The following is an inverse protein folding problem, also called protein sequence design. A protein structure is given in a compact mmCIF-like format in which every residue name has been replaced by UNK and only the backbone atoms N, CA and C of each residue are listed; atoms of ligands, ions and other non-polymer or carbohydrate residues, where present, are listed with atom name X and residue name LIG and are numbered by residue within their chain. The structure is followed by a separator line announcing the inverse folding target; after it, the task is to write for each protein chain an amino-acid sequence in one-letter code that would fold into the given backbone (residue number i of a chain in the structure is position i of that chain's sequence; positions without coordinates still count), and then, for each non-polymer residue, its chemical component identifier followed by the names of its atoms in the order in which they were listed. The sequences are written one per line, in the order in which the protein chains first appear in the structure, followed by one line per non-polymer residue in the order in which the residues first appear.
data_IF_141647464451
#
_entry.id   IF_141647464451
#
_cell.length_a   1.000
_cell.length_b   1.000
_cell.length_c   1.000
_cell.angle_alpha   90.00
_cell.angle_beta   90.00
_cell.angle_gamma   90.00
#
_symmetry.space_group_name_H-M   'P 1'
#
loop_
_entity.id
_entity.type
_entity.pdbx_description
1 polymer ?
#
# COMPACT_ATOMS: atom_id res chain seq x y z
N UNK A 1 -4.29 6.38 24.68
CA UNK A 1 -4.50 7.20 23.67
C UNK A 1 -3.26 8.22 23.71
N UNK A 2 -2.51 8.70 22.65
CA UNK A 2 -2.00 9.61 22.75
C UNK A 2 -2.16 10.77 21.69
N UNK A 3 -2.69 11.76 22.24
CA UNK A 3 -3.45 12.88 21.71
C UNK A 3 -2.78 14.07 21.80
N UNK A 4 -2.36 14.46 20.27
CA UNK A 4 -2.68 15.92 20.02
C UNK A 4 -3.57 17.12 20.19
N UNK A 5 -3.69 18.03 21.46
CA UNK A 5 -4.46 19.15 21.06
C UNK A 5 -4.06 20.38 20.34
N UNK A 6 -4.80 21.21 19.76
CA UNK A 6 -4.40 22.29 18.97
C UNK A 6 -5.28 22.99 19.09
N UNK A 7 -4.96 23.97 19.51
CA UNK A 7 -5.87 25.61 19.76
C UNK A 7 -4.76 26.82 20.35
N UNK A 8 -5.01 27.81 20.44
CA UNK A 8 -4.67 28.85 20.38
C UNK A 8 -4.93 29.78 21.70
N UNK A 9 -5.97 29.52 22.24
CA UNK A 9 -6.42 29.72 24.06
C UNK A 9 -5.69 28.61 24.62
N UNK A 10 -4.98 28.87 25.37
CA UNK A 10 -4.16 28.75 26.74
C UNK A 10 -4.87 27.82 27.60
N UNK A 11 -6.13 28.75 28.16
CA UNK A 11 -6.85 27.96 29.11
C UNK A 11 -7.86 26.73 28.74
N UNK A 12 -8.10 26.92 26.96
CA UNK A 12 -9.04 25.48 26.61
C UNK A 12 -7.75 24.54 26.55
N UNK A 13 -6.22 24.94 26.34
CA UNK A 13 -5.76 23.53 26.29
C UNK A 13 -5.22 23.09 27.30
N UNK A 14 -5.61 23.92 29.30
CA UNK A 14 -5.31 23.16 29.79
C UNK A 14 -6.70 22.10 30.55
N UNK A 15 -7.71 23.05 30.27
CA UNK A 15 -9.17 22.26 30.57
C UNK A 15 -8.76 21.11 30.26
N UNK A 16 -8.78 20.90 28.30
CA UNK A 16 -9.27 19.68 27.80
C UNK A 16 -7.76 18.72 28.64
N UNK A 17 -6.66 19.19 28.24
CA UNK A 17 -5.48 18.74 28.79
C UNK A 17 -5.73 17.97 30.27
N UNK A 18 -6.38 18.51 31.25
CA UNK A 18 -6.32 17.81 32.61
C UNK A 18 -7.23 16.74 32.52
N UNK A 19 -8.21 17.53 31.58
CA UNK A 19 -9.76 16.17 31.37
C UNK A 19 -9.23 14.81 30.78
N UNK A 20 -8.37 15.29 30.04
CA UNK A 20 -8.20 13.70 29.20
C UNK A 20 -7.12 13.26 29.56
N UNK A 21 -6.18 13.68 30.37
CA UNK A 21 -4.84 12.70 31.29
C UNK A 21 -5.72 12.35 32.58
N UNK A 22 -7.02 12.67 33.18
CA UNK A 22 -7.67 12.42 34.05
C UNK A 22 -8.37 11.12 33.75
N UNK A 23 -8.79 10.71 32.08
CA UNK A 23 -9.01 9.65 32.18
C UNK A 23 -7.85 8.51 31.21
N UNK A 24 -6.53 8.82 31.51
CA UNK A 24 -5.35 8.20 31.63
C UNK A 24 -4.96 7.90 29.95
N UNK A 25 -5.08 9.60 29.28
CA UNK A 25 -4.52 9.70 28.08
C UNK A 25 -3.49 10.26 28.23
N UNK A 26 -2.46 9.93 27.30
CA UNK A 26 -1.32 11.00 26.86
C UNK A 26 -1.71 11.87 26.04
N UNK A 27 -0.91 13.06 26.36
CA UNK A 27 -1.39 14.62 26.09
C UNK A 27 -0.62 15.67 25.61
N UNK A 28 -0.34 15.88 24.47
CA UNK A 28 0.78 17.13 24.03
C UNK A 28 0.02 17.77 23.16
N UNK A 29 0.52 19.23 23.62
CA UNK A 29 -0.41 20.57 23.39
C UNK A 29 0.25 21.53 22.65
N UNK A 30 -0.58 22.07 21.33
CA UNK A 30 0.21 23.03 20.18
C UNK A 30 -0.38 24.38 20.58
N UNK A 31 0.47 25.34 20.48
CA UNK A 31 -0.58 26.97 20.22
C UNK A 31 -1.43 27.13 18.94
N UNK A 32 -0.72 26.11 17.67
CA UNK A 32 -0.84 26.39 16.55
C UNK A 32 -0.67 25.37 15.63
N UNK A 33 -1.28 25.62 14.22
CA UNK A 33 -1.22 24.32 13.33
C UNK A 33 0.60 24.31 13.15
N UNK A 34 1.09 25.51 12.80
CA UNK A 34 2.21 25.43 12.19
C UNK A 34 3.16 24.15 13.64
N UNK A 35 3.24 24.58 14.50
CA UNK A 35 4.06 23.89 15.92
C UNK A 35 3.50 22.47 15.86
N UNK A 36 2.23 22.21 15.87
CA UNK A 36 1.17 20.83 15.57
C UNK A 36 1.95 20.39 14.92
N UNK A 37 2.54 20.76 13.88
CA UNK A 37 2.58 20.07 12.42
C UNK A 37 4.51 19.33 12.83
N UNK A 38 5.34 20.71 13.14
CA UNK A 38 6.44 20.45 13.23
C UNK A 38 6.82 19.24 14.50
N UNK A 39 5.70 19.05 15.36
CA UNK A 39 5.48 17.71 16.70
C UNK A 39 5.67 16.61 15.47
N UNK A 40 4.34 16.16 15.15
CA UNK A 40 3.84 15.52 14.22
C UNK A 40 4.76 14.66 13.15
N UNK A 41 6.21 15.87 12.37
CA UNK A 41 6.68 15.39 11.81
C UNK A 41 8.29 14.92 12.83
N UNK A 42 8.23 14.99 13.63
CA UNK A 42 9.25 15.10 15.13
C UNK A 42 9.11 13.62 15.03
N UNK A 43 7.80 13.55 15.77
CA UNK A 43 7.42 12.29 16.27
C UNK A 43 5.78 11.69 15.75
N UNK A 44 5.82 10.74 14.86
CA UNK A 44 4.55 10.58 14.21
C UNK A 44 4.13 9.21 15.20
N UNK A 45 3.99 9.29 16.96
CA UNK A 45 3.48 8.53 17.91
C UNK A 45 2.00 8.64 18.21
N UNK A 46 1.73 10.03 17.56
CA UNK A 46 0.04 10.33 17.74
C UNK A 46 -0.82 9.75 17.38
N UNK A 47 -1.97 9.18 18.31
CA UNK A 47 -3.65 8.26 18.16
C UNK A 47 -4.01 9.25 17.25
N UNK A 48 -4.47 10.07 17.60
CA UNK A 48 -5.42 11.66 17.13
C UNK A 48 -4.79 13.33 17.37
N UNK A 49 -5.47 13.74 16.42
CA UNK A 49 -5.53 15.03 17.06
C UNK A 49 -6.62 15.90 16.60
N UNK A 50 -6.97 16.72 17.62
CA UNK A 50 -8.32 17.89 18.18
C UNK A 50 -7.45 19.29 17.50
N UNK A 51 -7.87 19.82 16.65
CA UNK A 51 -7.63 20.81 16.13
C UNK A 51 -8.45 22.12 16.07
N UNK A 52 -8.67 23.10 16.80
CA UNK A 52 -9.28 24.83 16.15
C UNK A 52 -9.23 25.15 15.00
N UNK A 53 -10.10 25.50 14.22
CA UNK A 53 -10.13 25.56 13.20
C UNK A 53 -9.61 27.36 13.00
N UNK A 54 -9.57 27.96 13.68
CA UNK A 54 -8.99 29.69 13.46
C UNK A 54 -7.83 29.82 15.10
N UNK A 55 -6.84 29.57 14.11
CA UNK A 55 -5.28 29.86 15.02
C UNK A 55 -4.77 30.74 14.27
N UNK A 56 -3.90 31.89 14.67
CA UNK A 56 -2.92 32.38 13.78
C UNK A 56 -1.64 31.29 13.51
N UNK A 57 -0.64 32.10 13.12
CA UNK A 57 0.33 31.44 11.95
C UNK A 57 0.18 29.92 11.02
N UNK A 58 -1.06 28.89 11.29
CA UNK A 58 -1.33 27.91 11.10
C UNK A 58 -2.60 27.84 11.01
N UNK A 59 -3.86 28.12 10.27
CA UNK A 59 -5.20 27.68 10.43
C UNK A 59 -5.25 25.80 10.32
N UNK A 60 -6.50 25.35 11.52
CA UNK A 60 -6.77 23.70 11.04
C UNK A 60 -6.81 22.83 9.90
N UNK A 61 -7.71 23.94 9.08
CA UNK A 61 -7.62 22.91 8.09
C UNK A 61 -6.46 23.14 6.85
N UNK A 62 -5.72 24.25 7.23
CA UNK A 62 -3.96 23.70 6.26
C UNK A 62 -2.97 23.11 6.72
N UNK A 63 -3.30 22.87 8.45
CA UNK A 63 -2.89 21.98 9.13
C UNK A 63 -3.41 20.78 8.85
N UNK A 64 -4.25 20.40 8.82
CA UNK A 64 -5.01 19.23 7.94
C UNK A 64 -4.16 18.93 6.53
N UNK A 65 -4.48 19.63 6.24
CA UNK A 65 -3.65 19.81 4.21
C UNK A 65 -2.55 19.43 4.50
N UNK A 66 -1.44 19.89 5.39
CA UNK A 66 -0.14 19.55 5.48
C UNK A 66 0.24 18.34 5.92
N UNK A 67 -0.46 17.68 6.82
CA UNK A 67 -0.63 16.35 7.10
C UNK A 67 -0.70 15.01 6.21
N UNK A 68 -2.02 15.82 5.33
CA UNK A 68 -2.20 14.78 4.47
C UNK A 68 -1.60 14.61 3.15
N UNK A 69 -0.73 16.16 2.72
CA UNK A 69 0.06 16.49 1.56
C UNK A 69 1.52 15.83 1.92
N UNK A 70 1.88 15.17 3.20
CA UNK A 70 2.74 14.56 3.90
C UNK A 70 3.07 13.48 3.93
N UNK A 71 1.62 12.30 3.99
CA UNK A 71 1.11 11.06 3.43
C UNK A 71 1.46 10.46 5.15
N UNK A 72 0.63 11.81 6.05
CA UNK A 72 0.48 10.92 7.47
C UNK A 72 -0.84 10.33 7.74
N UNK A 73 -1.27 9.30 8.44
CA UNK A 73 -2.09 8.64 8.78
C UNK A 73 -2.64 9.26 9.97
N UNK A 74 -2.43 10.45 10.46
CA UNK A 74 -2.95 10.91 11.57
C UNK A 74 -4.45 11.51 11.58
N UNK A 75 -5.30 10.21 12.40
CA UNK A 75 -6.54 10.72 12.32
C UNK A 75 -6.75 12.34 12.91
N UNK A 76 -7.34 13.09 12.19
CA UNK A 76 -7.75 14.86 12.56
C UNK A 76 -9.26 15.32 13.09
N UNK A 77 -9.61 15.72 13.60
CA UNK A 77 -10.60 16.20 13.82
C UNK A 77 -10.35 17.31 14.23
N UNK A 78 -11.00 18.15 13.64
CA UNK A 78 -11.71 19.79 13.65
C UNK A 78 -12.46 20.44 14.38
N UNK A 79 -12.20 21.42 15.49
CA UNK A 79 -12.98 22.18 16.50
C UNK A 79 -13.34 23.65 15.82
N UNK A 80 -14.62 23.67 15.32
CA UNK A 80 -15.58 25.07 14.76
C UNK A 80 -16.41 25.37 15.38
N UNK A 81 -16.22 26.68 15.59
CA UNK A 81 -17.25 27.75 16.15
C UNK A 81 -18.43 27.98 15.42
N UNK A 82 -19.60 28.06 16.28
CA UNK A 82 -21.34 28.16 15.56
C UNK A 82 -21.06 28.73 14.14
N UNK A 83 -22.20 28.47 13.75
CA UNK A 83 -21.99 28.62 12.03
C UNK A 83 -21.31 28.32 11.33
N UNK A 84 -19.93 28.19 11.27
CA UNK A 84 -19.01 27.36 10.15
C UNK A 84 -19.30 26.55 9.42
N UNK A 85 -20.52 26.28 9.62
CA UNK A 85 -20.51 25.02 8.41
C UNK A 85 -19.70 24.36 7.18
N UNK A 86 -19.18 25.84 6.18
CA UNK A 86 -18.74 25.75 5.10
C UNK A 86 -17.75 25.29 5.39
N UNK A 87 -16.50 25.84 6.54
CA UNK A 87 -15.52 24.95 7.23
C UNK A 87 -15.65 23.49 7.82
N UNK A 88 -16.38 23.28 8.20
CA UNK A 88 -16.94 21.94 8.37
C UNK A 88 -16.70 20.78 7.34
N UNK A 89 -17.38 21.16 6.37
CA UNK A 89 -17.85 21.10 4.76
C UNK A 89 -16.44 20.44 4.40
N UNK A 90 -15.64 21.60 4.32
CA UNK A 90 -14.26 21.39 3.89
C UNK A 90 -13.09 20.81 4.58
N UNK A 91 -13.54 20.63 5.70
CA UNK A 91 -12.65 19.49 6.51
C UNK A 91 -12.83 18.23 6.46
N UNK A 92 -13.83 18.24 5.77
CA UNK A 92 -14.58 16.39 5.98
C UNK A 92 -14.15 15.81 4.43
N UNK A 93 -14.16 16.85 3.27
CA UNK A 93 -13.58 16.71 1.76
C UNK A 93 -11.98 16.69 2.06
N UNK A 94 -11.11 17.30 2.88
CA UNK A 94 -9.45 17.53 2.96
C UNK A 94 -9.15 15.87 3.61
N UNK A 95 -10.07 15.07 3.96
CA UNK A 95 -10.20 14.19 4.84
C UNK A 95 -9.85 13.92 6.60
N UNK A 96 -10.53 15.05 7.06
CA UNK A 96 -11.17 15.37 8.58
C UNK A 96 -11.93 14.18 9.04
N UNK A 97 -11.10 13.21 10.17
CA UNK A 97 -12.02 12.32 10.41
C UNK A 97 -13.58 12.88 11.26
N UNK A 98 -13.41 13.78 11.92
CA UNK A 98 -14.97 14.13 11.73
C UNK A 98 -14.52 15.94 12.54
N UNK A 99 -15.64 16.69 12.69
CA UNK A 99 -15.28 17.19 13.26
C UNK A 99 -16.87 18.23 15.14
N UNK A 100 -16.14 18.48 15.66
CA UNK A 100 -16.74 19.33 16.92
C UNK A 100 -17.40 20.81 16.74
N UNK A 101 -18.69 20.95 16.82
CA UNK A 101 -18.97 22.26 16.86
C UNK A 101 -19.02 23.03 18.60
N UNK A 102 -18.21 24.33 18.83
CA UNK A 102 -18.12 24.96 20.28
C UNK A 102 -19.78 25.75 20.80
N UNK A 103 -19.61 24.85 21.72
CA UNK A 103 -18.84 24.81 23.03
C UNK A 103 -18.51 23.73 22.73
N UNK A 104 -17.08 23.10 23.05
CA UNK A 104 -16.74 21.37 23.32
C UNK A 104 -17.17 20.82 24.74
N UNK A 105 -17.95 19.68 24.45
CA UNK A 105 -18.53 19.61 25.71
C UNK A 105 -17.35 18.00 25.30
N UNK A 106 -17.23 17.54 26.85
CA UNK A 106 -16.00 16.54 27.38
C UNK A 106 -16.81 15.51 27.01
N UNK A 107 -17.72 15.15 26.82
CA UNK A 107 -18.79 13.99 26.63
C UNK A 107 -18.60 13.82 25.23
N UNK A 108 -18.62 14.47 24.19
CA UNK A 108 -18.14 14.40 22.57
C UNK A 108 -16.67 14.23 22.01
N UNK A 109 -15.89 14.37 22.67
CA UNK A 109 -14.41 14.43 22.70
C UNK A 109 -14.18 12.87 23.44
N UNK A 110 -14.99 12.37 24.92
CA UNK A 110 -14.62 10.75 25.27
C UNK A 110 -15.33 10.29 24.12
N UNK A 111 -16.10 10.37 23.28
CA UNK A 111 -17.21 9.34 21.96
C UNK A 111 -16.33 9.37 21.07
N UNK A 112 -15.74 10.46 20.91
CA UNK A 112 -14.87 10.74 19.58
C UNK A 112 -13.50 9.28 19.79
N UNK A 113 -12.78 9.76 21.14
CA UNK A 113 -11.94 8.88 21.17
C UNK A 113 -12.14 7.82 21.38
N UNK A 114 -13.79 6.92 22.21
CA UNK A 114 -13.74 5.90 22.15
C UNK A 114 -13.57 5.49 21.05
N UNK A 115 -14.35 6.04 19.82
CA UNK A 115 -14.32 5.76 18.41
C UNK A 115 -12.65 4.84 17.46
N UNK A 116 -12.04 5.98 18.08
CA UNK A 116 -10.35 5.86 17.87
C UNK A 116 -10.04 4.77 18.43
N UNK A 117 -10.76 4.78 19.42
CA UNK A 117 -9.79 3.67 20.58
C UNK A 117 -10.44 2.26 20.01
N UNK A 118 -11.71 2.47 19.86
CA UNK A 118 -12.27 1.07 19.27
C UNK A 118 -11.08 0.39 17.85
N UNK A 119 -11.09 1.33 16.82
CA UNK A 119 -10.39 1.35 15.13
C UNK A 119 -9.39 1.14 15.85
N UNK A 120 -8.50 1.61 16.36
CA UNK A 120 -7.02 1.05 16.85
C UNK A 120 -6.86 -0.58 17.62
N UNK A 121 -7.78 -0.39 18.41
CA UNK A 121 -7.47 -1.50 19.42
C UNK A 121 -7.48 -3.10 18.05
N UNK A 122 -8.58 -2.65 16.98
CA UNK A 122 -9.04 -3.86 16.25
C UNK A 122 -8.15 -3.61 14.84
N UNK A 123 -7.26 -2.62 14.65
CA UNK A 123 -5.57 -2.13 14.23
C UNK A 123 -4.97 -3.28 14.81
N UNK A 124 -4.70 -3.27 16.15
CA UNK A 124 -3.61 -3.91 16.90
C UNK A 124 -4.15 -5.51 17.30
N UNK A 125 -5.13 -5.32 17.37
CA UNK A 125 -5.98 -7.35 17.32
C UNK A 125 -5.50 -7.64 15.96
N UNK A 126 -5.34 -6.90 14.53
CA UNK A 126 -5.49 -7.22 13.71
C UNK A 126 -3.46 -7.90 13.37
N UNK A 127 -3.07 -7.19 13.65
CA UNK A 127 -1.46 -6.78 13.86
C UNK A 127 -1.42 -7.77 14.39
N UNK A 128 -1.82 -8.31 15.61
CA UNK A 128 -1.35 -9.40 16.60
C UNK A 128 -1.84 -10.90 16.31
N UNK A 129 -3.15 -10.75 15.15
CA UNK A 129 -3.64 -12.11 14.70
C UNK A 129 -2.77 -12.36 13.80
N UNK A 130 -2.22 -11.36 12.63
CA UNK A 130 -1.07 -11.89 11.77
C UNK A 130 0.19 -12.04 12.10
N UNK A 131 0.43 -11.65 13.26
CA UNK A 131 2.41 -12.30 14.00
C UNK A 131 1.78 -13.54 14.70
N UNK A 132 0.39 -14.40 14.67
CA UNK A 132 0.07 -15.63 14.77
C UNK A 132 -0.15 -16.14 13.61
N UNK A 133 0.15 -15.54 12.53
CA UNK A 133 -0.53 -16.44 11.48
C UNK A 133 0.44 -17.30 11.14
N UNK A 134 0.43 -18.15 11.06
CA UNK A 134 1.31 -19.74 10.58
C UNK A 134 1.49 -19.93 9.11
N UNK A 135 0.59 -19.99 8.24
CA UNK A 135 0.76 -20.03 6.62
C UNK A 135 -1.06 -19.12 6.25
N UNK A 136 -0.61 -18.39 5.21
CA UNK A 136 -1.53 -17.59 4.74
C UNK A 136 -1.97 -18.39 3.44
N UNK A 137 -2.32 -18.64 2.34
CA UNK A 137 -2.26 -19.12 0.97
C UNK A 137 -3.76 -18.73 -0.02
N UNK A 138 -3.56 -17.93 -1.25
CA UNK A 138 -4.44 -17.16 -1.68
C UNK A 138 -4.20 -18.09 -3.15
N UNK A 139 -4.90 -18.24 -3.79
CA UNK A 139 -5.55 -18.76 -5.39
C UNK A 139 -5.86 -17.34 -6.30
N UNK A 140 -5.78 -16.77 -6.97
CA UNK A 140 -6.27 -15.84 -8.19
C UNK A 140 -5.88 -16.68 -9.70
N UNK A 141 -7.06 -16.65 -9.89
CA UNK A 141 -6.79 -17.11 -11.46
C UNK A 141 -7.45 -15.90 -12.63
N UNK A 142 -7.15 -15.73 -13.70
CA UNK A 142 -7.96 -15.14 -14.47
C UNK A 142 -7.46 -15.68 -16.34
N UNK A 143 -8.49 -15.03 -17.08
CA UNK A 143 -8.51 -15.23 -18.39
C UNK A 143 -6.97 -14.41 -19.06
N UNK A 144 -6.35 -14.80 -19.79
CA UNK A 144 -5.10 -14.17 -20.56
C UNK A 144 -5.42 -13.08 -20.84
N UNK A 145 -5.70 -11.84 -20.35
CA UNK A 145 -6.16 -10.14 -20.26
C UNK A 145 -5.35 -9.49 -19.85
N UNK A 146 -4.64 -8.69 -20.62
CA UNK A 146 -3.60 -7.66 -19.88
C UNK A 146 -4.38 -5.82 -18.99
N UNK A 147 -5.84 -6.09 -18.98
CA UNK A 147 -5.78 -5.59 -17.77
C UNK A 147 -6.32 -6.17 -16.50
N UNK A 148 -6.23 -7.53 -16.26
CA UNK A 148 -5.74 -8.52 -15.28
C UNK A 148 -4.38 -7.91 -14.73
N UNK A 149 -3.60 -7.79 -15.17
CA UNK A 149 -2.39 -7.18 -14.53
C UNK A 149 -2.41 -6.58 -13.38
N UNK A 150 -2.65 -5.38 -13.69
CA UNK A 150 -3.41 -4.06 -12.80
C UNK A 150 -4.15 -4.78 -11.67
N UNK A 151 -5.50 -5.68 -11.89
CA UNK A 151 -6.13 -6.02 -11.00
C UNK A 151 -5.55 -6.92 -9.88
N UNK A 152 -4.87 -7.60 -10.49
CA UNK A 152 -3.90 -8.64 -9.03
C UNK A 152 -2.73 -7.77 -9.01
N UNK A 153 -2.47 -6.98 -9.25
CA UNK A 153 -0.74 -6.26 -8.53
C UNK A 153 -1.67 -5.55 -7.28
N UNK A 154 -2.79 -5.05 -7.87
CA UNK A 154 -3.32 -3.92 -6.86
C UNK A 154 -3.82 -4.64 -5.64
N UNK A 155 -4.49 -5.98 -5.82
CA UNK A 155 -4.51 -6.92 -4.79
C UNK A 155 -3.33 -7.44 -4.12
N UNK A 156 -2.73 -7.85 -5.11
CA UNK A 156 -1.21 -8.04 -3.98
C UNK A 156 -0.70 -7.61 -3.06
N UNK A 157 -0.67 -5.96 -3.36
CA UNK A 157 0.16 -4.82 -2.84
C UNK A 157 -0.79 -4.42 -1.83
N UNK A 158 -2.10 -4.77 -1.64
CA UNK A 158 -2.80 -4.63 -0.38
C UNK A 158 -2.32 -6.16 0.85
N UNK A 159 -2.24 -6.79 -0.31
CA UNK A 159 -2.02 -7.92 1.17
C UNK A 159 -0.40 -8.00 1.44
N UNK A 160 0.05 -7.55 0.93
CA UNK A 160 1.90 -7.23 1.52
C UNK A 160 1.92 -6.33 1.90
N UNK A 161 1.35 -4.86 1.83
CA UNK A 161 1.55 -3.90 2.23
C UNK A 161 2.48 -4.07 3.91
N UNK A 162 1.80 -4.42 4.87
CA UNK A 162 1.81 -5.03 5.83
C UNK A 162 2.77 -5.53 6.18
N UNK A 163 3.20 -6.89 5.35
CA UNK A 163 4.47 -7.66 5.35
C UNK A 163 5.50 -7.25 5.18
N UNK A 164 5.67 -5.93 3.67
CA UNK A 164 6.73 -5.24 3.57
C UNK A 164 7.14 -4.39 4.48
N UNK A 165 6.06 -3.67 4.89
CA UNK A 165 6.44 -2.66 5.69
C UNK A 165 7.30 -3.34 7.47
N UNK A 166 6.54 -4.26 7.98
CA UNK A 166 7.27 -4.99 8.87
C UNK A 166 8.76 -5.04 9.19
N UNK A 167 8.77 -5.88 7.68
CA UNK A 167 10.12 -6.22 6.98
C UNK A 167 11.14 -5.55 6.32
N UNK A 168 10.39 -4.56 6.22
CA UNK A 168 11.10 -3.65 5.75
C UNK A 168 11.77 -3.93 4.35
N UNK A 169 11.11 -4.26 3.25
CA UNK A 169 11.17 -4.86 1.46
C UNK A 169 10.31 -3.48 1.20
N UNK A 170 10.97 -3.89 0.15
CA UNK A 170 9.85 -2.59 -1.05
C UNK A 170 9.19 -3.53 -1.57
N UNK A 171 7.78 -2.77 -1.34
CA UNK A 171 6.72 -3.46 -2.13
C UNK A 171 6.62 -3.03 -3.10
N UNK A 172 7.09 -1.97 -3.99
CA UNK A 172 7.40 -1.30 -5.32
C UNK A 172 7.82 -2.35 -5.62
N UNK A 173 9.18 -3.16 -5.42
CA UNK A 173 9.91 -4.26 -6.33
C UNK A 173 9.06 -5.70 -6.30
N UNK A 174 8.59 -5.77 -5.11
CA UNK A 174 7.68 -7.03 -5.32
C UNK A 174 6.61 -6.91 -6.10
N UNK A 175 5.97 -5.30 -6.31
CA UNK A 175 4.93 -5.52 -7.62
C UNK A 175 5.53 -5.44 -8.80
N UNK A 176 6.62 -4.82 -9.28
CA UNK A 176 7.14 -4.94 -10.46
C UNK A 176 7.48 -5.65 -10.78
N UNK A 177 8.34 -7.50 -9.86
CA UNK A 177 8.33 -8.88 -10.04
C UNK A 177 7.17 -9.44 -10.44
N UNK A 178 6.09 -9.50 -9.72
CA UNK A 178 4.45 -10.19 -10.03
C UNK A 178 4.36 -9.56 -11.16
N UNK A 179 4.77 -8.21 -11.66
CA UNK A 179 4.20 -7.49 -13.00
C UNK A 179 4.58 -8.36 -14.27
N UNK A 180 6.20 -8.14 -13.98
CA UNK A 180 6.74 -9.07 -15.23
C UNK A 180 6.26 -10.25 -15.45
N UNK A 181 6.34 -11.45 -14.44
CA UNK A 181 5.80 -12.74 -14.05
C UNK A 181 4.06 -13.21 -14.71
N UNK A 182 3.88 -12.06 -14.72
CA UNK A 182 2.10 -11.83 -15.02
C UNK A 182 2.40 -11.54 -16.77
N UNK A 183 3.20 -10.28 -17.02
CA UNK A 183 2.84 -10.03 -18.92
C UNK A 183 3.68 -10.95 -19.29
N UNK A 184 4.77 -12.00 -18.99
CA UNK A 184 5.34 -12.79 -19.60
C UNK A 184 4.83 -14.50 -19.60
N UNK A 185 3.72 -14.45 -18.49
CA UNK A 185 2.93 -15.31 -18.39
C UNK A 185 2.13 -14.99 -19.13
N UNK A 186 1.35 -14.41 -19.56
CA UNK A 186 0.03 -13.49 -20.77
C UNK A 186 0.78 -13.56 -22.27
N UNK A 187 2.25 -12.71 -22.58
CA UNK A 187 2.68 -12.56 -23.55
C UNK A 187 2.86 -13.39 -24.04
N UNK A 188 3.98 -14.35 -23.36
CA UNK A 188 4.94 -15.15 -24.03
C UNK A 188 4.74 -16.78 -23.65
N UNK A 189 3.59 -16.75 -22.35
CA UNK A 189 3.44 -18.15 -22.57
C UNK A 189 1.97 -18.49 -22.89
N UNK A 190 1.20 -17.95 -22.69
CA UNK A 190 -0.49 -17.67 -23.36
C UNK A 190 -0.47 -17.23 -25.05
N UNK A 191 -0.20 -16.19 -25.04
CA UNK A 191 -0.18 -15.80 -26.44
C UNK A 191 0.93 -16.62 -27.28
N UNK A 192 2.32 -17.01 -26.61
CA UNK A 192 3.11 -17.79 -27.21
C UNK A 192 3.85 -16.23 -28.42
N UNK A 193 4.34 -15.32 -28.31
CA UNK A 193 4.73 -14.19 -29.10
C UNK A 193 5.95 -14.56 -28.40
N UNK A 194 7.18 -14.17 -29.54
CA UNK A 194 8.88 -14.51 -29.32
C UNK A 194 8.26 -12.99 -28.55
N UNK A 195 9.72 -13.37 -27.79
CA UNK A 195 9.98 -11.81 -26.83
C UNK A 195 11.05 -10.89 -27.64
N UNK A 196 11.86 -11.91 -28.72
CA UNK A 196 12.93 -11.32 -30.10
C UNK A 196 12.00 -10.26 -31.01
N UNK A 197 10.43 -10.47 -31.24
CA UNK A 197 9.80 -9.63 -31.90
C UNK A 197 9.72 -7.99 -31.48
N UNK A 198 9.62 -7.94 -30.24
CA UNK A 198 9.87 -6.80 -29.72
C UNK A 198 10.69 -5.59 -30.24
N UNK A 199 12.52 -6.66 -30.03
CA UNK A 199 13.43 -5.51 -30.56
C UNK A 199 13.35 -5.21 -32.28
N UNK A 200 12.63 -6.77 -32.94
CA UNK A 200 12.94 -6.50 -35.11
C UNK A 200 12.01 -5.29 -35.14
N UNK A 201 10.89 -5.43 -34.10
CA UNK A 201 9.57 -4.78 -34.43
C UNK A 201 8.55 -4.76 -33.64
N UNK A 202 8.76 -3.47 -33.09
CA UNK A 202 7.45 -2.84 -32.12
C UNK A 202 5.99 -2.70 -32.45
N UNK A 203 6.00 -2.55 -33.65
CA UNK A 203 4.54 -2.55 -34.01
C UNK A 203 3.89 -3.25 -34.37
N UNK A 204 4.60 -4.25 -35.12
CA UNK A 204 4.31 -5.82 -35.34
C UNK A 204 4.20 -6.85 -34.08
N UNK A 205 5.06 -6.45 -32.94
CA UNK A 205 4.76 -7.27 -31.66
C UNK A 205 3.29 -6.62 -30.64
N UNK A 206 3.06 -5.34 -31.20
CA UNK A 206 1.91 -4.58 -30.31
C UNK A 206 0.71 -4.90 -31.02
N UNK A 207 0.73 -5.16 -32.49
CA UNK A 207 -0.41 -5.72 -33.51
C UNK A 207 -0.99 -7.06 -32.94
N UNK A 208 0.36 -7.56 -32.64
CA UNK A 208 -0.14 -9.30 -32.54
C UNK A 208 -0.46 -9.84 -31.00
N UNK A 209 0.35 -8.43 -30.17
CA UNK A 209 -0.50 -8.86 -28.68
C UNK A 209 -1.91 -8.21 -28.73
N UNK A 210 -2.81 -7.71 -29.56
CA UNK A 210 -4.08 -7.31 -29.93
C UNK A 210 -5.00 -7.72 -30.72
N UNK A 211 -4.01 -8.91 -31.64
CA UNK A 211 -5.00 -9.81 -32.21
C UNK A 211 -4.98 -11.00 -31.45
N UNK A 212 -4.37 -11.64 -30.70
CA UNK A 212 -4.28 -12.68 -29.62
C UNK A 212 -4.89 -12.94 -28.48
N UNK A 213 -4.94 -11.71 -28.70
CA UNK A 213 -5.90 -10.51 -26.81
C UNK A 213 -7.43 -10.78 -27.61
N UNK A 214 -7.85 -10.67 -28.72
CA UNK A 214 -9.30 -10.51 -29.56
C UNK A 214 -9.69 -12.40 -29.68
N UNK A 215 -8.24 -13.10 -29.60
CA UNK A 215 -9.05 -14.73 -30.41
C UNK A 215 -9.07 -15.42 -28.60
N UNK A 216 -10.21 -16.30 -28.62
CA UNK A 216 -10.71 -17.21 -27.65
C UNK A 216 -9.53 -18.01 -27.13
N UNK A 217 -9.09 -18.73 -28.46
CA UNK A 217 -8.24 -19.75 -28.39
C UNK A 217 -6.67 -19.57 -27.39
N UNK A 218 -6.58 -18.31 -27.68
CA UNK A 218 -5.11 -17.61 -26.43
C UNK A 218 -5.74 -16.61 -25.10
N UNK A 219 -7.06 -15.73 -25.68
CA UNK A 219 -7.35 -14.88 -24.11
C UNK A 219 -8.06 -15.94 -23.49
N UNK A 220 -8.27 -16.91 -23.73
CA UNK A 220 -9.67 -17.94 -23.02
C UNK A 220 -8.70 -18.71 -21.74
N UNK A 221 -7.57 -19.28 -22.34
CA UNK A 221 -6.22 -19.37 -21.74
C UNK A 221 -6.09 -18.64 -20.37
N UNK A 222 -6.28 -19.14 -18.73
CA UNK A 222 -5.98 -19.07 -17.67
C UNK A 222 -4.42 -18.79 -17.26
N UNK A 223 -3.71 -17.64 -16.86
CA UNK A 223 -3.03 -17.55 -15.40
C UNK A 223 -3.36 -17.78 -14.16
N UNK A 224 -2.38 -18.21 -13.37
CA UNK A 224 -2.71 -18.42 -11.79
C UNK A 224 -1.73 -18.03 -11.17
N UNK A 225 -2.33 -17.39 -10.21
CA UNK A 225 -1.45 -17.31 -9.60
C UNK A 225 -1.34 -17.68 -7.67
N UNK A 226 -0.63 -18.20 -7.25
CA UNK A 226 -0.22 -18.87 -6.03
C UNK A 226 0.49 -17.96 -5.28
N UNK A 227 -0.08 -17.52 -4.18
CA UNK A 227 0.68 -16.87 -3.23
C UNK A 227 0.36 -17.42 -1.81
N UNK A 228 1.93 -18.25 -1.18
CA UNK A 228 1.98 -18.07 0.02
C UNK A 228 2.85 -17.26 1.21
N UNK A 229 2.18 -17.01 2.22
CA UNK A 229 2.95 -16.34 3.42
C UNK A 229 3.08 -17.41 4.47
N UNK A 230 3.94 -17.34 5.26
CA UNK A 230 4.80 -17.77 6.85
C UNK A 230 5.81 -16.89 7.23
N UNK A 231 5.78 -17.02 8.65
CA UNK A 231 6.85 -15.97 9.60
C UNK A 231 7.93 -16.03 8.87
N UNK A 232 8.74 -16.82 7.71
CA UNK A 232 9.81 -16.61 7.34
C UNK A 232 9.83 -16.40 5.53
N UNK A 233 9.00 -16.47 5.10
CA UNK A 233 8.58 -15.87 3.75
C UNK A 233 7.85 -15.84 3.13
N UNK A 234 7.25 -14.77 2.43
CA UNK A 234 6.51 -14.80 1.07
C UNK A 234 7.14 -15.26 -0.07
N UNK A 235 6.13 -15.84 -0.63
CA UNK A 235 6.50 -16.69 -2.20
C UNK A 235 5.44 -16.60 -3.21
N UNK A 236 5.51 -15.67 -4.46
CA UNK A 236 4.67 -16.42 -5.17
C UNK A 236 4.57 -17.20 -6.48
N UNK A 237 3.42 -18.07 -6.88
CA UNK A 237 3.96 -18.84 -8.00
C UNK A 237 2.95 -18.62 -9.24
N UNK A 238 3.43 -17.79 -10.55
CA UNK A 238 2.86 -18.03 -11.71
C UNK A 238 2.85 -18.53 -12.45
N UNK A 239 2.05 -19.41 -12.87
CA UNK A 239 1.87 -20.32 -14.08
C UNK A 239 0.62 -19.99 -15.04
N UNK A 240 1.24 -20.40 -16.56
CA UNK A 240 0.55 -20.39 -17.72
C UNK A 240 -0.17 -21.54 -18.45
N UNK A 241 -0.59 -21.45 -19.18
CA UNK A 241 -1.07 -22.64 -20.45
C UNK A 241 -0.68 -22.77 -21.69
N UNK A 242 0.78 -22.02 -21.74
CA UNK A 242 2.03 -21.93 -22.98
C UNK A 242 2.49 -23.37 -23.04
N UNK A 243 3.34 -23.18 -24.34
CA UNK A 243 3.74 -24.37 -24.08
C UNK A 243 5.12 -24.71 -23.70
N UNK A 244 5.42 -23.49 -22.35
CA UNK A 244 6.56 -23.33 -21.84
C UNK A 244 7.82 -22.89 -22.61
N UNK A 245 8.85 -22.88 -22.24
CA UNK A 245 10.50 -22.67 -22.34
C UNK A 245 11.54 -23.21 -21.79
N UNK A 246 12.49 -23.83 -22.17
CA UNK A 246 13.65 -24.63 -21.63
C UNK A 246 14.80 -23.69 -20.58
N UNK A 247 14.17 -23.62 -19.35
CA UNK A 247 14.72 -23.14 -18.54
C UNK A 247 16.18 -22.61 -18.04
N UNK A 248 16.91 -23.71 -19.23
CA UNK A 248 18.32 -23.59 -19.73
C UNK A 248 19.08 -22.53 -20.63
N UNK A 249 17.60 -22.08 -20.85
CA UNK A 249 17.83 -20.95 -22.27
C UNK A 249 17.92 -19.38 -21.81
N UNK A 250 17.82 -19.58 -20.52
CA UNK A 250 17.78 -18.30 -19.84
C UNK A 250 19.07 -17.64 -19.34
N UNK A 251 19.37 -16.28 -19.29
CA UNK A 251 20.25 -15.44 -19.87
C UNK A 251 21.01 -15.30 -18.17
N UNK A 252 22.24 -15.72 -17.96
CA UNK A 252 22.59 -15.91 -16.71
C UNK A 252 22.78 -14.20 -16.41
N UNK A 253 22.39 -13.83 -14.83
CA UNK A 253 22.32 -12.92 -14.40
C UNK A 253 23.64 -12.63 -13.56
N UNK A 254 24.72 -13.11 -13.94
CA UNK A 254 26.68 -12.52 -13.62
C UNK A 254 26.56 -12.32 -14.64
N UNK A 255 26.09 -12.23 -15.95
CA UNK A 255 26.77 -11.95 -17.26
C UNK A 255 26.58 -10.41 -17.29
N UNK A 256 27.20 -9.16 -17.33
CA UNK A 256 27.12 -8.10 -17.58
C UNK A 256 26.44 -8.20 -18.79
N UNK A 257 26.80 -8.89 -19.93
CA UNK A 257 26.38 -8.18 -21.64
C UNK A 257 24.80 -9.02 -21.51
N UNK A 258 24.25 -9.70 -20.79
CA UNK A 258 22.85 -9.90 -20.41
C UNK A 258 21.87 -8.67 -20.02
N UNK A 259 22.46 -7.94 -19.33
CA UNK A 259 21.88 -6.54 -18.88
C UNK A 259 21.84 -5.50 -19.68
N UNK A 260 22.52 -5.25 -21.04
CA UNK A 260 22.47 -4.16 -22.11
C UNK A 260 21.13 -4.94 -22.90
N UNK A 261 21.01 -6.18 -22.75
CA UNK A 261 20.06 -6.56 -23.52
C UNK A 261 18.61 -5.97 -23.78
N UNK A 262 17.72 -5.65 -24.60
CA UNK A 262 16.25 -4.81 -24.57
C UNK A 262 15.23 -6.40 -23.78
N UNK A 263 15.59 -7.22 -23.75
CA UNK A 263 14.69 -8.67 -23.71
C UNK A 263 15.81 -8.86 -22.80
N UNK A 264 14.63 -9.85 -21.46
CA UNK A 264 14.61 -10.53 -20.59
C UNK A 264 15.56 -9.91 -19.27
N UNK A 265 15.28 -8.39 -19.39
CA UNK A 265 15.46 -7.63 -18.15
C UNK A 265 14.75 -7.79 -16.51
N UNK A 266 13.56 -7.72 -17.31
CA UNK A 266 12.51 -8.52 -16.53
C UNK A 266 12.74 -10.03 -15.44
N UNK A 267 13.55 -10.72 -15.97
CA UNK A 267 13.59 -12.21 -15.15
C UNK A 267 14.93 -11.35 -14.85
N UNK A 268 15.96 -10.86 -15.44
CA UNK A 268 17.07 -10.42 -14.38
C UNK A 268 17.01 -9.12 -13.11
N UNK A 269 15.80 -8.53 -13.23
CA UNK A 269 14.99 -7.99 -12.51
C UNK A 269 14.59 -8.69 -11.11
N UNK A 270 13.36 -9.52 -11.49
CA UNK A 270 12.97 -10.73 -10.46
C UNK A 270 14.32 -11.57 -9.95
N UNK A 271 15.35 -11.82 -10.52
CA UNK A 271 16.36 -12.65 -10.22
C UNK A 271 17.59 -12.19 -9.04
N UNK A 272 17.58 -10.28 -8.82
CA UNK A 272 18.22 -9.39 -8.30
C UNK A 272 17.58 -9.12 -6.83
N UNK A 273 16.02 -9.06 -6.87
CA UNK A 273 15.63 -8.94 -6.11
C UNK A 273 14.53 -10.19 -5.38
N UNK A 274 14.21 -10.91 -5.65
CA UNK A 274 13.68 -12.24 -5.19
C UNK A 274 14.95 -13.16 -4.42
N UNK A 275 14.78 -13.75 -3.32
CA UNK A 275 15.99 -14.56 -2.82
C UNK A 275 16.08 -16.13 -3.55
N UNK A 276 14.73 -16.65 -3.96
CA UNK A 276 15.14 -18.06 -4.74
C UNK A 276 14.16 -17.48 -5.80
N UNK A 277 14.26 -18.20 -7.38
CA UNK A 277 13.67 -18.41 -8.35
C UNK A 277 13.95 -19.44 -9.33
N UNK A 278 12.95 -20.05 -9.06
CA UNK A 278 12.82 -21.55 -9.91
C UNK A 278 12.01 -21.38 -11.02
N UNK A 279 12.07 -22.37 -12.04
CA UNK A 279 10.73 -22.82 -12.92
C UNK A 279 10.87 -24.34 -12.99
N UNK A 280 9.49 -24.68 -13.54
CA UNK A 280 9.38 -26.29 -13.50
C UNK A 280 9.96 -26.49 -14.80
N UNK A 281 10.18 -27.68 -15.24
CA UNK A 281 11.03 -28.25 -16.13
C UNK A 281 10.32 -27.93 -17.76
N UNK A 282 9.40 -27.52 -17.60
CA UNK A 282 8.34 -26.99 -18.81
C UNK A 282 8.45 -26.02 -18.89
N UNK A 283 8.60 -24.94 -18.19
CA UNK A 283 9.36 -23.12 -18.04
C UNK A 283 7.84 -22.57 -17.92
N UNK A 284 6.77 -23.24 -17.98
CA UNK A 284 5.38 -22.41 -17.55
C UNK A 284 5.09 -22.23 -16.27
N UNK A 285 5.58 -22.59 -15.24
CA UNK A 285 5.46 -21.95 -13.95
C UNK A 285 6.66 -21.37 -13.16
N UNK A 286 6.23 -20.28 -12.94
CA UNK A 286 7.48 -19.33 -11.96
C UNK A 286 7.23 -19.67 -10.69
N UNK A 287 8.60 -20.14 -9.73
CA UNK A 287 8.18 -19.79 -8.23
C UNK A 287 9.07 -19.03 -7.65
N UNK A 288 8.88 -17.84 -6.90
CA UNK A 288 9.67 -16.62 -6.69
C UNK A 288 9.32 -16.66 -5.04
N UNK A 289 10.69 -16.47 -4.12
CA UNK A 289 10.52 -16.63 -2.76
C UNK A 289 11.45 -15.40 -2.27
N UNK A 290 10.54 -14.74 -1.43
CA UNK A 290 11.54 -13.98 -0.21
C UNK A 290 11.38 -13.99 0.81
N UNK A 291 12.43 -14.13 1.34
CA UNK A 291 12.91 -14.31 2.81
C UNK A 291 12.35 -13.38 4.24
N UNK A 292 11.43 -13.48 4.61
CA UNK A 292 11.71 -12.27 5.91
C UNK A 292 12.19 -12.46 7.38
N UNK A 293 13.14 -11.78 7.61
CA UNK A 293 14.13 -11.61 8.67
C UNK A 293 14.03 -10.48 9.02
#
# INVERSE_FOLDING_TARGET
VNILLVDDEPEVLEILKEFLELKNHTVTTAPDGKQALDLVLADNDFDIAFSDIKMPEMDGLTFLEKVRSNNLNLPVILISGQGDLESSIRALKLGALDFIVKPVYLKTLEEAIQKIDTVLAAERETVGAQKLMMDLQLTLSCESQLRHIRQIISYFNKQTEDICANFGLDGNKTAICLQECLTNAIIHGNFGIDSNLKERDWTAFDNLIKEREGLPDYSGKNVTVFFQQTPKLMRFTVSDQGAGFDPADLPDPNDPESWLKLTGRGILFIRSYMDEVHWNDRGNVIVMTKYLH
#
